data_IF_924133128203
#
_entry.id   IF_924133128203
#
_cell.length_a   1.000
_cell.length_b   1.000
_cell.length_c   1.000
_cell.angle_alpha   90.00
_cell.angle_beta   90.00
_cell.angle_gamma   90.00
#
_symmetry.space_group_name_H-M   'P 1'
#
loop_
_entity.id
_entity.type
_entity.pdbx_description
1 polymer ?
#
# COMPACT_ATOMS: atom_id res chain seq x y z
N UNK A 1 0.55 19.03 1.43
CA UNK A 1 1.69 18.10 1.82
C UNK A 1 2.84 18.38 1.02
N UNK A 2 3.60 18.56 1.76
CA UNK A 2 5.73 18.72 1.36
C UNK A 2 6.20 18.22 1.10
N UNK A 3 7.31 18.27 0.14
CA UNK A 3 8.20 17.52 0.42
C UNK A 3 9.78 17.98 0.45
N UNK A 4 11.11 17.59 1.25
CA UNK A 4 12.44 17.27 1.26
C UNK A 4 13.05 16.65 0.76
N UNK A 5 14.22 17.07 -0.22
CA UNK A 5 15.17 16.22 -0.52
C UNK A 5 16.50 16.22 0.05
N UNK A 6 17.51 15.05 1.03
CA UNK A 6 18.74 15.28 1.58
C UNK A 6 19.33 14.76 0.57
N UNK A 7 20.60 15.81 0.49
CA UNK A 7 21.72 15.74 -1.05
C UNK A 7 22.05 14.18 0.46
N UNK A 8 23.15 13.66 -0.84
CA UNK A 8 24.00 12.57 -0.31
C UNK A 8 23.53 12.26 1.39
N UNK A 9 22.35 11.59 1.70
CA UNK A 9 22.25 11.29 2.88
C UNK A 9 22.77 10.52 3.32
N UNK A 10 23.76 8.94 2.76
CA UNK A 10 24.46 8.36 4.09
C UNK A 10 25.63 9.09 3.97
N UNK A 11 26.34 9.98 3.28
CA UNK A 11 27.50 10.50 3.62
C UNK A 11 27.35 11.42 4.82
N UNK A 12 25.89 11.69 5.51
CA UNK A 12 25.96 11.96 7.15
C UNK A 12 25.93 11.29 7.99
N UNK A 13 25.68 10.13 7.70
CA UNK A 13 25.71 9.15 8.66
C UNK A 13 26.97 8.70 9.11
N UNK A 14 26.78 8.63 10.76
CA UNK A 14 28.37 8.35 11.39
C UNK A 14 28.27 6.54 11.81
N UNK A 15 29.47 6.36 10.91
CA UNK A 15 29.97 4.85 11.16
C UNK A 15 30.11 4.53 12.54
N UNK A 16 29.24 3.48 13.69
CA UNK A 16 30.27 2.93 14.36
C UNK A 16 30.81 1.75 14.90
N UNK A 17 30.74 0.97 13.35
CA UNK A 17 31.88 0.24 13.35
C UNK A 17 33.55 0.40 12.35
N UNK A 18 34.07 -0.06 12.69
CA UNK A 18 35.80 0.40 11.96
C UNK A 18 35.29 -0.39 10.13
N UNK A 19 35.61 0.61 9.85
CA UNK A 19 35.00 -0.07 8.14
C UNK A 19 36.13 0.91 7.69
N UNK A 20 37.13 0.14 6.28
CA UNK A 20 38.45 0.57 5.97
C UNK A 20 37.95 0.56 4.15
N UNK A 21 38.41 1.40 3.93
CA UNK A 21 38.49 1.45 2.55
C UNK A 21 40.14 1.32 1.53
N UNK A 22 40.34 0.60 0.55
CA UNK A 22 41.55 0.83 -0.54
C UNK A 22 41.91 2.23 -0.85
N UNK A 23 43.04 3.09 -0.98
CA UNK A 23 43.09 4.31 -1.08
C UNK A 23 42.12 4.82 -2.79
N UNK A 24 41.26 5.82 -2.85
CA UNK A 24 41.10 5.53 -3.97
C UNK A 24 41.40 6.18 -4.86
N UNK A 25 41.96 5.82 -6.20
CA UNK A 25 42.41 6.45 -7.36
C UNK A 25 42.94 7.85 -7.32
N UNK A 26 43.75 8.54 -7.13
CA UNK A 26 44.53 9.88 -7.51
C UNK A 26 44.63 10.62 -5.56
N UNK A 27 44.09 9.51 -5.04
CA UNK A 27 44.17 9.78 -3.67
C UNK A 27 45.43 9.13 -2.75
N UNK A 28 46.07 8.15 -3.51
CA UNK A 28 47.18 7.53 -3.05
C UNK A 28 48.27 8.31 -2.45
N UNK A 29 48.75 8.27 -1.30
CA UNK A 29 49.74 9.10 -0.79
C UNK A 29 51.08 8.05 -1.15
N UNK A 30 52.12 8.65 -1.89
CA UNK A 30 53.41 8.16 -2.17
C UNK A 30 54.37 7.60 -0.98
N UNK A 31 54.56 6.35 -1.05
CA UNK A 31 55.34 5.74 -0.14
C UNK A 31 54.45 5.10 0.99
N UNK A 32 53.12 4.97 1.04
CA UNK A 32 52.33 4.68 1.52
C UNK A 32 51.31 3.65 1.18
N UNK A 33 51.47 3.49 -0.24
CA UNK A 33 50.61 2.55 -1.20
C UNK A 33 49.66 1.76 -0.69
N UNK A 34 50.11 1.11 0.36
CA UNK A 34 49.48 -0.21 1.12
C UNK A 34 48.85 -0.23 2.04
N UNK A 35 48.47 1.37 2.73
CA UNK A 35 47.81 1.95 3.85
C UNK A 35 46.32 1.99 3.18
N UNK A 36 45.12 1.85 4.35
CA UNK A 36 43.44 2.11 3.74
C UNK A 36 43.60 3.16 4.75
N UNK A 37 42.28 3.76 4.07
CA UNK A 37 41.57 4.55 4.89
C UNK A 37 40.45 4.39 5.61
N UNK A 38 40.40 5.09 6.89
CA UNK A 38 39.47 4.27 8.28
C UNK A 38 38.33 5.23 7.80
N UNK A 39 36.92 4.44 7.54
CA UNK A 39 35.69 5.45 7.08
C UNK A 39 35.13 5.99 9.00
N UNK A 40 35.15 7.30 8.69
CA UNK A 40 34.17 7.65 9.89
C UNK A 40 33.02 8.18 9.64
N UNK A 41 32.15 8.71 8.05
CA UNK A 41 31.15 8.66 8.08
C UNK A 41 30.96 7.60 6.63
N UNK A 42 29.62 6.95 6.49
CA UNK A 42 28.79 5.85 6.00
C UNK A 42 29.07 6.72 4.19
N UNK A 43 29.59 5.45 3.70
CA UNK A 43 29.81 5.91 1.98
C UNK A 43 28.54 5.11 1.38
N UNK A 44 28.04 5.87 -0.26
CA UNK A 44 27.22 4.55 -0.74
C UNK A 44 27.72 3.00 -1.16
N UNK A 45 27.34 2.35 -1.12
CA UNK A 45 27.78 1.07 -1.67
C UNK A 45 27.93 0.49 0.24
N UNK A 46 28.26 0.73 1.12
CA UNK A 46 28.31 0.41 2.53
C UNK A 46 26.72 -0.57 2.37
N UNK A 47 26.62 -1.93 3.50
CA UNK A 47 26.03 -2.07 3.74
C UNK A 47 24.93 -1.35 4.93
N UNK A 48 26.14 -0.87 5.95
CA UNK A 48 25.86 -0.22 6.67
C UNK A 48 25.16 0.97 6.68
N UNK A 49 25.42 1.66 5.51
CA UNK A 49 25.41 3.33 5.21
C UNK A 49 23.86 3.79 5.57
N UNK A 50 22.26 2.59 5.01
CA UNK A 50 21.14 3.29 5.35
C UNK A 50 21.06 3.08 7.24
N UNK A 51 21.69 2.35 8.15
CA UNK A 51 21.06 2.24 9.04
C UNK A 51 21.64 3.48 9.83
N UNK A 52 23.39 4.23 9.57
CA UNK A 52 23.83 5.09 10.27
C UNK A 52 23.48 6.26 9.58
N UNK A 53 23.03 6.45 8.24
CA UNK A 53 21.63 7.71 8.29
C UNK A 53 20.43 7.39 8.82
N UNK A 54 19.77 6.73 8.87
CA UNK A 54 18.40 7.16 9.18
C UNK A 54 19.10 6.85 11.24
N UNK A 55 19.73 6.25 11.46
CA UNK A 55 20.35 6.75 13.11
C UNK A 55 20.58 8.40 13.29
N UNK A 56 21.16 8.73 12.26
CA UNK A 56 21.64 10.28 12.56
C UNK A 56 20.58 10.97 12.52
N UNK A 57 19.31 10.61 11.45
CA UNK A 57 18.26 11.52 11.77
C UNK A 57 17.00 11.44 12.24
N UNK A 58 17.16 10.11 12.64
CA UNK A 58 16.15 9.75 14.22
C UNK A 58 16.71 10.75 15.59
N UNK A 59 18.38 10.16 15.62
CA UNK A 59 18.73 11.53 16.90
C UNK A 59 18.21 12.95 16.77
N UNK A 60 18.37 13.29 15.51
CA UNK A 60 18.42 14.15 15.48
C UNK A 60 16.77 15.09 15.50
N UNK A 61 16.18 14.50 14.76
CA UNK A 61 14.50 14.79 14.44
C UNK A 61 14.23 14.52 16.64
N UNK A 62 14.31 13.52 17.28
CA UNK A 62 14.20 13.67 18.28
C UNK A 62 14.50 14.38 19.26
N UNK A 63 15.97 15.42 18.71
CA UNK A 63 16.60 16.10 19.74
C UNK A 63 15.80 17.48 19.03
N UNK A 64 14.86 17.94 17.91
CA UNK A 64 14.21 18.58 17.42
C UNK A 64 12.76 18.86 18.04
N UNK A 65 12.97 17.38 19.17
CA UNK A 65 11.47 17.21 20.62
C UNK A 65 10.31 16.50 19.10
N UNK A 66 10.52 15.79 17.94
CA UNK A 66 9.92 15.11 17.58
C UNK A 66 9.21 13.65 18.47
N UNK A 67 8.31 13.29 18.62
CA UNK A 67 8.13 11.81 18.60
C UNK A 67 8.24 10.48 17.96
N UNK A 68 8.87 10.14 18.04
CA UNK A 68 8.80 8.49 16.81
C UNK A 68 7.49 7.66 16.86
N UNK A 69 6.86 7.57 16.35
CA UNK A 69 5.76 6.56 16.32
C UNK A 69 6.34 5.15 16.49
N UNK A 70 5.58 4.13 17.62
CA UNK A 70 5.84 3.21 18.25
C UNK A 70 4.76 2.26 16.74
N UNK A 71 4.41 2.17 16.26
CA UNK A 71 3.86 1.75 14.98
C UNK A 71 4.71 1.53 13.84
N UNK A 72 5.16 2.90 13.38
CA UNK A 72 5.64 2.84 12.22
C UNK A 72 7.33 3.71 12.25
N UNK A 73 8.06 2.97 12.27
CA UNK A 73 9.89 3.34 12.39
C UNK A 73 9.80 4.77 11.85
N UNK A 74 9.26 5.13 10.62
CA UNK A 74 9.90 6.05 9.79
C UNK A 74 9.14 7.59 9.58
N UNK A 75 8.22 7.39 10.78
CA UNK A 75 7.08 8.22 11.22
C UNK A 75 7.29 8.87 12.40
N UNK A 76 7.09 10.52 12.40
CA UNK A 76 7.28 11.38 13.58
C UNK A 76 6.39 12.51 13.51
N UNK A 77 5.93 12.69 14.69
CA UNK A 77 4.98 13.51 14.87
C UNK A 77 5.65 14.57 16.20
N UNK A 78 5.00 15.96 15.69
CA UNK A 78 5.54 16.70 16.95
C UNK A 78 4.07 17.58 16.89
N UNK A 79 3.74 18.39 18.23
CA UNK A 79 2.72 18.83 18.57
C UNK A 79 3.15 20.32 19.67
N UNK A 80 2.34 21.46 19.42
CA UNK A 80 2.31 22.47 20.39
C UNK A 80 0.62 23.01 20.83
N UNK A 81 0.53 22.40 22.29
CA UNK A 81 -0.60 22.77 22.43
C UNK A 81 -1.37 21.47 22.15
N UNK A 82 -3.17 21.61 22.38
CA UNK A 82 -3.84 20.23 22.30
C UNK A 82 -3.98 20.22 20.59
N UNK A 83 -3.81 21.12 19.88
CA UNK A 83 -4.48 21.10 18.48
C UNK A 83 -3.60 21.29 17.36
N UNK A 84 -2.21 21.48 17.29
CA UNK A 84 -1.32 21.91 16.49
C UNK A 84 -0.50 20.66 16.30
N UNK A 85 -0.32 20.45 15.11
CA UNK A 85 0.43 19.09 14.73
C UNK A 85 1.33 19.39 13.79
N UNK A 86 2.42 18.65 13.17
CA UNK A 86 3.11 18.33 12.28
C UNK A 86 3.98 16.66 12.05
N UNK A 87 3.34 15.89 10.90
CA UNK A 87 3.88 14.80 10.79
C UNK A 87 4.85 14.65 9.96
N UNK A 88 5.95 14.19 9.71
CA UNK A 88 7.10 13.65 9.05
C UNK A 88 7.01 12.46 8.67
N UNK A 89 7.18 12.02 7.72
CA UNK A 89 7.50 10.65 7.13
C UNK A 89 8.89 10.47 6.17
N UNK A 90 10.01 9.70 6.61
CA UNK A 90 11.22 9.41 6.17
C UNK A 90 11.34 8.15 5.08
N UNK A 91 11.63 8.02 3.88
CA UNK A 91 12.39 7.31 3.19
C UNK A 91 13.63 7.81 2.81
N UNK A 92 14.61 7.12 3.23
CA UNK A 92 15.85 7.51 3.37
C UNK A 92 16.66 8.92 2.36
N UNK A 93 16.41 9.34 1.62
CA UNK A 93 16.64 10.46 1.22
C UNK A 93 15.61 11.52 1.35
N UNK A 94 14.18 10.99 0.66
CA UNK A 94 13.20 11.57 0.87
C UNK A 94 12.17 11.81 1.97
N UNK A 95 11.99 13.29 1.92
CA UNK A 95 10.97 13.55 3.24
C UNK A 95 9.56 14.30 3.50
N UNK A 96 8.72 13.54 3.46
CA UNK A 96 7.08 13.92 3.32
C UNK A 96 6.87 14.95 4.44
N UNK A 97 6.19 15.97 4.62
CA UNK A 97 5.74 16.33 6.01
C UNK A 97 4.60 17.60 5.46
N UNK A 98 3.65 17.01 6.31
CA UNK A 98 2.21 18.18 6.69
C UNK A 98 1.53 17.97 8.04
N UNK A 99 1.10 18.94 7.93
CA UNK A 99 0.19 19.50 9.53
C UNK A 99 -0.53 20.69 9.67
N UNK A 100 -1.62 20.91 10.31
CA UNK A 100 -2.20 22.01 10.75
C UNK A 100 -1.49 22.86 11.23
N UNK A 101 -0.44 23.39 10.94
CA UNK A 101 0.60 24.49 12.22
C UNK A 101 1.43 24.92 10.95
N UNK A 102 0.95 25.53 10.26
CA UNK A 102 2.08 26.39 9.14
C UNK A 102 3.38 26.90 10.12
N UNK A 103 3.39 27.39 11.57
CA UNK A 103 4.74 27.85 12.46
C UNK A 103 5.64 26.35 12.25
N UNK A 104 5.04 25.40 12.99
CA UNK A 104 5.55 24.28 13.07
C UNK A 104 6.08 23.66 11.56
N UNK A 105 5.12 23.77 10.71
CA UNK A 105 6.02 23.44 9.38
C UNK A 105 7.44 24.55 8.93
N UNK A 106 7.01 25.63 9.04
CA UNK A 106 7.95 26.18 8.81
C UNK A 106 9.56 26.18 9.61
N UNK A 107 9.22 26.01 11.26
CA UNK A 107 10.22 25.50 11.98
C UNK A 107 10.98 24.49 11.60
N UNK A 108 10.39 23.31 11.43
CA UNK A 108 10.85 21.81 11.02
C UNK A 108 11.26 22.39 10.00
N UNK A 109 10.86 22.72 8.58
CA UNK A 109 12.10 22.98 7.18
C UNK A 109 13.17 23.69 7.73
N UNK A 110 13.41 24.56 8.43
CA UNK A 110 14.29 25.57 8.76
C UNK A 110 15.34 25.05 9.12
N UNK A 111 15.02 23.72 10.25
CA UNK A 111 15.56 23.29 11.33
C UNK A 111 16.38 22.29 10.36
N UNK A 112 15.94 21.35 9.71
CA UNK A 112 16.17 20.56 8.39
C UNK A 112 17.08 21.38 7.37
N UNK A 113 17.10 22.24 7.02
CA UNK A 113 17.64 23.16 6.02
C UNK A 113 19.06 23.44 6.86
N UNK A 114 18.62 23.98 7.79
CA UNK A 114 20.24 24.25 8.55
C UNK A 114 21.27 22.81 9.07
N UNK A 115 20.62 22.22 9.63
CA UNK A 115 21.12 20.86 9.97
C UNK A 115 21.48 20.30 8.77
N UNK A 116 21.21 19.78 7.48
CA UNK A 116 21.50 19.21 5.72
C UNK A 116 21.64 20.09 5.34
N UNK A 117 22.04 19.89 4.03
CA UNK A 117 22.38 19.89 2.98
C UNK A 117 21.18 19.79 1.91
N UNK A 118 20.33 20.29 2.29
CA UNK A 118 18.24 19.83 1.42
C UNK A 118 18.01 20.94 0.15
N UNK A 119 17.58 19.68 -0.60
CA UNK A 119 16.56 20.96 -1.11
C UNK A 119 15.44 20.79 -0.94
N UNK A 120 14.53 22.01 -1.30
CA UNK A 120 12.93 21.81 -1.14
C UNK A 120 12.42 21.90 -2.12
N UNK A 121 11.35 20.62 -2.52
CA UNK A 121 10.63 20.63 -3.37
C UNK A 121 9.54 21.20 -3.09
N UNK A 122 9.44 21.98 -2.10
CA UNK A 122 7.76 22.66 -2.37
C UNK A 122 6.61 21.72 -1.81
N UNK A 123 5.94 21.67 -2.99
CA UNK A 123 4.40 20.42 -3.06
C UNK A 123 5.14 19.25 -3.19
N UNK A 124 4.45 18.57 -2.60
CA UNK A 124 4.61 17.16 -2.92
C UNK A 124 3.36 16.59 -4.31
N UNK A 125 4.56 16.69 -5.46
CA UNK A 125 4.21 15.88 -6.66
C UNK A 125 4.29 14.36 -7.04
N UNK A 126 5.35 14.18 -6.35
CA UNK A 126 5.56 12.39 -6.64
C UNK A 126 6.65 12.29 -5.75
N UNK A 127 6.01 10.78 -5.35
CA UNK A 127 7.24 9.91 -4.29
C UNK A 127 7.11 8.67 -4.33
N UNK A 128 7.88 8.08 -4.83
CA UNK A 128 8.18 6.44 -5.04
C UNK A 128 7.62 6.06 -6.15
N UNK A 129 7.18 6.93 -6.92
CA UNK A 129 6.96 6.49 -8.59
C UNK A 129 5.30 6.47 -8.42
N UNK A 130 4.46 7.02 -7.44
CA UNK A 130 3.58 7.62 -7.31
C UNK A 130 3.35 9.37 -7.99
N UNK A 131 2.23 9.58 -8.52
CA UNK A 131 1.75 11.31 -8.83
C UNK A 131 1.08 11.42 -8.06
N UNK A 132 1.38 12.74 -7.09
CA UNK A 132 0.70 12.86 -6.11
C UNK A 132 -0.17 14.99 -6.98
N UNK A 133 -1.66 15.06 -6.90
CA UNK A 133 -2.32 16.23 -7.21
C UNK A 133 -3.05 16.73 -6.28
N UNK A 134 -2.31 17.86 -5.72
CA UNK A 134 -3.09 18.44 -4.13
C UNK A 134 -4.40 19.42 -4.45
N UNK A 135 -4.98 19.84 -4.20
CA UNK A 135 -5.79 20.58 -4.43
C UNK A 135 -6.69 21.01 -3.22
N UNK A 136 -7.01 22.43 -2.93
CA UNK A 136 -8.13 22.83 -1.47
C UNK A 136 -9.16 21.66 -1.45
N UNK A 137 -9.67 20.92 -2.04
CA UNK A 137 -10.44 20.07 -2.00
C UNK A 137 -10.58 18.40 -1.88
N UNK A 138 -9.11 18.26 -2.44
CA UNK A 138 -9.13 16.81 -2.61
C UNK A 138 -7.36 16.71 -2.69
N UNK A 139 -6.67 15.76 -2.27
CA UNK A 139 -5.60 15.01 -2.94
C UNK A 139 -5.82 13.87 -3.64
N UNK A 140 -5.11 13.84 -4.88
CA UNK A 140 -5.54 12.59 -6.00
C UNK A 140 -3.90 11.99 -5.94
N UNK A 141 -3.66 10.76 -5.65
CA UNK A 141 -2.94 9.87 -6.14
C UNK A 141 -3.29 8.84 -7.42
N UNK A 142 -2.09 8.66 -8.31
CA UNK A 142 -2.05 7.99 -9.47
C UNK A 142 -0.36 7.14 -9.82
N UNK A 143 -0.27 6.54 -10.65
CA UNK A 143 0.41 6.12 -11.40
C UNK A 143 0.60 6.19 -12.83
N UNK A 144 0.05 7.10 -13.66
CA UNK A 144 -0.07 7.44 -14.88
C UNK A 144 0.74 7.39 -15.93
N UNK A 145 1.65 7.84 -15.41
CA UNK A 145 3.33 7.64 -16.15
C UNK A 145 4.01 6.53 -16.43
N UNK A 146 3.74 5.36 -15.18
CA UNK A 146 4.35 4.45 -15.17
C UNK A 146 3.58 3.35 -16.00
N UNK A 147 1.67 3.53 -15.95
CA UNK A 147 1.08 2.59 -16.67
C UNK A 147 0.94 3.20 -18.36
N UNK A 148 1.36 4.10 -18.50
CA UNK A 148 1.76 4.76 -19.98
C UNK A 148 2.60 3.76 -20.67
N UNK A 149 3.81 3.94 -19.69
CA UNK A 149 5.19 3.08 -19.70
C UNK A 149 5.06 1.43 -20.58
N UNK A 150 4.24 1.25 -19.19
CA UNK A 150 3.90 -0.38 -19.30
C UNK A 150 2.56 -0.95 -20.51
N UNK A 151 2.11 0.15 -20.88
CA UNK A 151 1.46 0.05 -21.84
C UNK A 151 1.95 -0.08 -23.34
N UNK A 152 3.32 1.09 -23.81
CA UNK A 152 4.26 1.00 -24.02
C UNK A 152 5.04 -0.27 -24.70
N UNK A 153 5.73 -0.57 -23.22
CA UNK A 153 6.43 -2.22 -23.61
C UNK A 153 5.60 -3.11 -24.00
N UNK A 154 4.67 -3.28 -23.49
CA UNK A 154 4.38 -4.28 -23.88
C UNK A 154 3.13 -4.37 -25.01
N UNK A 155 3.49 -3.75 -26.13
CA UNK A 155 2.62 -3.20 -27.23
C UNK A 155 1.35 -2.55 -27.41
N UNK A 156 0.90 -2.68 -26.00
CA UNK A 156 -0.62 -1.89 -25.80
C UNK A 156 -1.22 -0.83 -25.52
N UNK A 157 -0.03 0.47 -26.21
CA UNK A 157 -0.51 1.54 -25.99
C UNK A 157 -2.00 1.89 -27.19
N UNK A 158 -2.12 1.39 -28.19
CA UNK A 158 -3.05 1.28 -28.98
C UNK A 158 -4.00 0.55 -29.09
N UNK A 159 -3.78 -0.47 -28.29
CA UNK A 159 -5.23 -1.33 -27.74
C UNK A 159 -6.62 -1.19 -27.83
N UNK A 160 -7.51 -1.68 -28.21
CA UNK A 160 -8.60 -1.56 -28.16
C UNK A 160 -8.96 -1.90 -26.26
N UNK A 161 -9.44 -1.02 -25.17
CA UNK A 161 -9.45 -1.14 -23.87
C UNK A 161 -10.86 -2.25 -23.79
N UNK A 162 -11.10 -2.15 -22.47
CA UNK A 162 -12.05 -3.45 -21.83
C UNK A 162 -12.27 -2.51 -20.73
N UNK A 163 -13.43 -3.48 -20.42
CA UNK A 163 -14.41 -2.86 -19.07
C UNK A 163 -13.84 -2.95 -17.73
N UNK A 164 -13.33 -4.48 -18.12
CA UNK A 164 -13.27 -5.08 -16.40
C UNK A 164 -11.87 -5.99 -16.89
N UNK A 165 -10.88 -6.32 -16.13
CA UNK A 165 -9.74 -6.66 -15.19
C UNK A 165 -10.02 -8.41 -16.22
N UNK A 166 -11.18 -9.25 -15.14
CA UNK A 166 -11.08 -10.76 -15.80
C UNK A 166 -12.63 -10.71 -15.59
N UNK A 167 -12.79 -11.95 -16.41
CA UNK A 167 -14.24 -12.45 -17.34
C UNK A 167 -14.27 -13.66 -15.72
N UNK A 168 -15.77 -13.15 -15.20
CA UNK A 168 -15.89 -13.90 -14.44
C UNK A 168 -16.34 -15.19 -14.36
N UNK A 169 -16.60 -15.78 -15.67
CA UNK A 169 -16.90 -17.14 -15.56
C UNK A 169 -15.56 -17.89 -16.21
N UNK A 170 -14.33 -17.21 -16.06
CA UNK A 170 -13.40 -17.65 -16.92
C UNK A 170 -12.65 -17.76 -15.88
N UNK A 171 -12.22 -19.39 -15.40
CA UNK A 171 -11.38 -20.10 -14.25
C UNK A 171 -9.87 -20.42 -15.01
N UNK A 172 -8.93 -19.83 -14.36
CA UNK A 172 -7.64 -20.32 -14.23
C UNK A 172 -7.12 -21.43 -13.81
N UNK A 173 -6.36 -21.84 -14.59
CA UNK A 173 -6.20 -23.55 -13.97
C UNK A 173 -4.52 -23.24 -14.18
N UNK A 174 -3.25 -24.52 -13.64
CA UNK A 174 -2.02 -24.64 -14.03
C UNK A 174 -1.88 -25.06 -15.37
N UNK A 175 -2.74 -26.07 -15.80
CA UNK A 175 -3.20 -26.58 -17.46
C UNK A 175 -4.29 -25.82 -17.91
N UNK A 176 -4.42 -25.70 -19.05
CA UNK A 176 -5.79 -25.28 -19.88
C UNK A 176 -5.37 -25.53 -21.06
N UNK A 177 -4.68 -26.20 -21.47
CA UNK A 177 -4.68 -26.82 -22.55
C UNK A 177 -3.90 -25.93 -23.76
N UNK A 178 -3.61 -24.81 -23.43
CA UNK A 178 -3.64 -23.71 -24.35
C UNK A 178 -1.80 -23.64 -24.43
N UNK A 179 -1.11 -24.60 -24.27
CA UNK A 179 0.46 -24.62 -24.03
C UNK A 179 1.10 -23.32 -23.01
N UNK A 180 2.38 -23.87 -23.19
CA UNK A 180 3.36 -23.00 -22.27
C UNK A 180 3.54 -21.52 -22.51
N UNK A 181 3.77 -20.85 -21.98
CA UNK A 181 3.87 -19.12 -22.73
C UNK A 181 5.64 -19.04 -22.54
N UNK A 182 6.05 -17.99 -22.76
CA UNK A 182 6.97 -17.32 -22.84
C UNK A 182 7.61 -16.94 -20.95
N UNK A 183 7.48 -17.69 -19.92
CA UNK A 183 8.07 -17.51 -18.30
C UNK A 183 8.74 -15.91 -18.20
N UNK A 184 9.71 -15.40 -18.58
CA UNK A 184 10.08 -14.55 -18.70
C UNK A 184 9.60 -12.82 -19.03
N UNK A 185 9.12 -13.11 -20.21
CA UNK A 185 8.08 -11.85 -20.57
C UNK A 185 6.57 -11.95 -19.75
N UNK A 186 6.06 -13.43 -19.41
CA UNK A 186 4.97 -13.23 -18.56
C UNK A 186 5.23 -12.77 -16.83
N UNK A 187 6.20 -12.92 -16.50
CA UNK A 187 6.75 -12.53 -15.01
C UNK A 187 7.14 -11.23 -15.20
N UNK A 188 7.85 -10.25 -16.48
CA UNK A 188 7.88 -8.75 -16.55
C UNK A 188 6.87 -8.52 -16.39
N UNK A 189 5.30 -8.90 -16.96
CA UNK A 189 4.13 -8.18 -17.06
C UNK A 189 3.33 -8.65 -16.17
N UNK A 190 3.37 -9.80 -14.77
CA UNK A 190 2.76 -10.03 -14.06
C UNK A 190 3.28 -8.55 -12.67
N UNK A 191 4.51 -8.69 -12.73
CA UNK A 191 5.54 -7.86 -11.71
C UNK A 191 5.49 -6.41 -11.79
N UNK A 192 5.02 -5.93 -13.05
CA UNK A 192 4.64 -4.66 -13.66
C UNK A 192 3.25 -4.47 -12.85
N UNK A 193 2.55 -5.56 -13.26
CA UNK A 193 0.97 -5.19 -12.67
C UNK A 193 0.59 -5.42 -11.16
N UNK A 194 1.76 -5.91 -10.28
CA UNK A 194 1.60 -6.04 -9.12
C UNK A 194 2.44 -4.61 -8.41
N UNK A 195 3.04 -3.78 -9.11
CA UNK A 195 3.78 -2.48 -8.82
C UNK A 195 2.74 -1.67 -9.37
N UNK A 196 1.78 -1.33 -10.27
CA UNK A 196 0.61 -0.50 -10.29
C UNK A 196 -0.71 -0.65 -9.62
N UNK A 197 -0.64 -2.06 -8.54
CA UNK A 197 -1.84 -1.78 -7.56
C UNK A 197 -1.30 -0.98 -6.24
N UNK A 198 -0.47 -0.20 -6.01
CA UNK A 198 -0.23 0.88 -4.76
C UNK A 198 -0.87 1.49 -5.23
N UNK A 199 -1.57 2.60 -6.31
CA UNK A 199 -2.65 3.17 -6.55
C UNK A 199 -3.88 2.59 -7.44
N UNK A 200 -3.99 1.13 -7.68
CA UNK A 200 -4.88 0.52 -8.43
C UNK A 200 -5.46 -0.80 -7.65
N UNK A 201 -5.90 -0.72 -6.42
CA UNK A 201 -6.41 -1.64 -6.00
C UNK A 201 -7.48 -2.38 -7.09
N UNK A 202 -8.17 -1.72 -7.55
CA UNK A 202 -9.50 -2.36 -8.28
C UNK A 202 -8.40 -3.77 -9.53
N UNK A 203 -6.87 -3.37 -9.14
CA UNK A 203 -6.53 -4.56 -10.25
C UNK A 203 -5.82 -5.82 -9.17
N UNK A 204 -5.41 -5.55 -8.16
CA UNK A 204 -5.11 -6.18 -7.65
C UNK A 204 -5.44 -7.43 -7.09
N UNK A 205 -6.73 -7.83 -7.15
CA UNK A 205 -7.06 -9.68 -7.61
C UNK A 205 -6.64 -10.07 -9.00
N UNK A 206 -6.75 -9.62 -9.64
CA UNK A 206 -6.53 -10.02 -11.32
C UNK A 206 -4.79 -10.36 -11.02
N UNK A 207 -3.95 -9.06 -10.74
CA UNK A 207 -2.20 -9.10 -10.28
C UNK A 207 -2.34 -10.32 -9.88
N UNK A 208 -2.52 -10.21 -8.73
CA UNK A 208 -1.97 -11.75 -7.47
C UNK A 208 -2.74 -12.68 -7.89
N UNK A 209 -3.80 -12.71 -8.58
CA UNK A 209 -4.45 -14.29 -9.46
C UNK A 209 -3.55 -14.48 -10.38
N UNK A 210 -2.72 -13.69 -11.21
CA UNK A 210 -2.12 -13.74 -12.42
C UNK A 210 -0.16 -14.53 -11.39
N UNK A 211 -0.52 -14.01 -10.78
CA UNK A 211 1.01 -14.01 -10.29
C UNK A 211 1.52 -15.83 -9.83
N UNK A 212 -0.09 -16.18 -8.81
CA UNK A 212 0.24 -17.35 -9.00
C UNK A 212 0.99 -18.74 -9.77
N UNK A 213 0.89 -18.15 -11.07
CA UNK A 213 1.44 -18.67 -12.54
C UNK A 213 2.49 -18.57 -13.18
N UNK A 214 3.50 -17.65 -12.46
CA UNK A 214 4.83 -17.22 -12.42
C UNK A 214 5.79 -17.79 -13.02
N UNK A 215 5.59 -19.31 -12.39
CA UNK A 215 6.50 -20.61 -12.68
C UNK A 215 6.63 -21.27 -14.02
N UNK A 216 4.78 -21.62 -14.28
CA UNK A 216 5.19 -22.20 -15.61
C UNK A 216 3.48 -21.52 -16.18
N UNK A 217 3.84 -20.11 -16.95
CA UNK A 217 2.39 -19.77 -17.04
C UNK A 217 2.42 -20.48 -18.63
N UNK A 218 1.02 -20.50 -19.08
CA UNK A 218 0.20 -20.73 -20.22
C UNK A 218 0.03 -19.18 -21.09
N UNK A 219 -0.22 -20.43 -22.65
CA UNK A 219 -0.89 -18.56 -23.50
C UNK A 219 -2.16 -18.02 -23.23
N UNK A 220 -3.04 -18.89 -22.17
CA UNK A 220 -4.07 -18.46 -21.17
C UNK A 220 -3.95 -17.34 -20.34
N UNK A 221 -2.99 -17.84 -19.17
CA UNK A 221 -2.54 -16.59 -18.49
C UNK A 221 -1.90 -15.37 -18.84
N UNK A 222 -0.84 -15.93 -20.32
CA UNK A 222 -0.36 -14.83 -20.54
C UNK A 222 -1.93 -13.91 -21.38
N UNK A 223 -2.59 -14.07 -22.28
CA UNK A 223 -3.81 -13.80 -22.83
C UNK A 223 -4.70 -12.60 -21.75
N UNK A 224 -4.80 -13.46 -20.61
CA UNK A 224 -5.30 -12.77 -18.90
C UNK A 224 -4.69 -11.36 -18.79
N UNK A 225 -2.95 -11.60 -18.86
CA UNK A 225 -2.16 -10.47 -18.15
C UNK A 225 -2.28 -9.79 -19.08
N UNK A 226 -2.36 -9.80 -20.63
CA UNK A 226 -2.32 -8.85 -21.73
C UNK A 226 -4.05 -7.68 -21.43
N UNK A 227 -5.21 -9.12 -21.02
CA UNK A 227 -6.47 -8.49 -21.06
C UNK A 227 -6.49 -7.59 -19.59
N UNK A 228 -5.84 -7.51 -18.44
CA UNK A 228 -5.89 -6.52 -17.26
C UNK A 228 -4.97 -4.83 -18.26
N UNK A 229 -3.83 -5.32 -18.86
CA UNK A 229 -3.47 -3.98 -19.52
C UNK A 229 -4.40 -3.34 -20.40
N UNK A 230 -5.19 -4.16 -21.26
CA UNK A 230 -6.27 -3.32 -21.96
C UNK A 230 -7.05 -2.23 -20.70
N UNK A 231 -7.81 -3.59 -20.02
CA UNK A 231 -8.16 -2.54 -19.00
C UNK A 231 -7.48 -1.14 -18.36
N UNK A 232 -6.36 -1.29 -17.94
CA UNK A 232 -5.33 -0.74 -18.05
C UNK A 232 -5.71 0.87 -18.73
N UNK A 233 -5.74 0.87 -20.25
CA UNK A 233 -5.57 1.18 -21.12
C UNK A 233 -6.73 2.43 -21.32
N UNK A 234 -7.54 1.95 -21.11
CA UNK A 234 -9.44 2.27 -20.94
C UNK A 234 -9.47 3.12 -19.53
N UNK A 235 -8.37 3.04 -18.80
CA UNK A 235 -8.80 3.72 -16.97
C UNK A 235 -6.89 4.31 -16.71
N UNK A 236 -6.35 4.55 -17.48
CA UNK A 236 -5.01 5.30 -17.56
C UNK A 236 -5.00 6.65 -16.62
N UNK A 237 -6.25 6.97 -16.12
CA UNK A 237 -6.49 8.59 -16.05
C UNK A 237 -7.15 7.89 -14.32
N UNK A 238 -7.39 7.08 -14.68
CA UNK A 238 -8.04 6.53 -12.79
C UNK A 238 -6.73 6.29 -11.70
N UNK A 239 -7.01 6.72 -10.24
CA UNK A 239 -6.09 6.79 -9.36
C UNK A 239 -7.02 7.16 -7.80
N UNK A 240 -6.63 7.21 -6.47
CA UNK A 240 -7.53 7.36 -5.68
C UNK A 240 -7.98 8.65 -5.42
N UNK A 241 -8.48 8.92 -4.88
CA UNK A 241 -9.29 10.50 -4.54
C UNK A 241 -9.56 10.06 -2.91
N UNK A 242 -8.66 10.93 -2.36
CA UNK A 242 -8.75 11.53 -0.93
C UNK A 242 -9.29 13.23 -1.33
N UNK A 243 -10.93 13.08 -0.60
CA UNK A 243 -11.51 14.25 -0.14
C UNK A 243 -11.34 15.13 1.36
N UNK A 244 -11.34 16.52 1.14
CA UNK A 244 -11.19 17.07 1.99
C UNK A 244 -12.52 17.15 2.99
N UNK A 245 -13.09 16.99 4.20
CA UNK A 245 -14.09 17.55 5.28
C UNK A 245 -14.98 16.12 4.84
N UNK A 246 -14.70 15.15 4.37
CA UNK A 246 -15.84 13.83 5.05
C UNK A 246 -14.98 13.34 6.44
N UNK A 247 -15.80 12.78 6.89
CA UNK A 247 -15.82 12.16 8.44
C UNK A 247 -14.68 11.53 8.27
N UNK A 248 -13.91 11.67 9.23
CA UNK A 248 -12.42 10.74 9.92
C UNK A 248 -12.98 9.38 10.89
N UNK A 249 -13.66 8.22 10.26
CA UNK A 249 -14.42 7.30 10.60
C UNK A 249 -13.43 5.83 9.98
N UNK A 250 -12.43 5.83 10.09
CA UNK A 250 -12.28 4.04 10.17
C UNK A 250 -12.91 2.96 10.04
N UNK A 251 -13.44 2.42 8.94
CA UNK A 251 -14.13 1.01 8.48
C UNK A 251 -13.63 0.15 7.43
N UNK A 252 -13.38 -0.79 8.25
CA UNK A 252 -13.04 -2.22 7.31
C UNK A 252 -14.51 -2.92 6.59
N UNK A 253 -13.61 -3.38 5.63
CA UNK A 253 -14.61 -4.70 4.73
C UNK A 253 -13.60 -5.98 4.78
N UNK A 254 -14.39 -7.24 4.80
CA UNK A 254 -13.47 -8.27 4.82
C UNK A 254 -14.46 -9.15 4.02
N UNK A 255 -13.65 -10.19 3.26
CA UNK A 255 -14.84 -11.19 2.27
C UNK A 255 -13.64 -11.96 1.76
N UNK A 256 -13.77 -12.91 1.67
CA UNK A 256 -12.95 -14.45 1.61
C UNK A 256 -13.52 -15.38 -0.25
N UNK A 257 -12.96 -15.69 -0.87
CA UNK A 257 -13.90 -17.00 -1.84
C UNK A 257 -13.70 -18.18 -0.91
N UNK A 258 -14.30 -19.09 -1.42
CA UNK A 258 -14.53 -20.76 -0.56
C UNK A 258 -14.02 -21.15 -1.86
N UNK A 259 -12.95 -21.96 -1.73
CA UNK A 259 -12.15 -23.16 -2.56
C UNK A 259 -11.14 -22.34 -3.58
N UNK A 260 -10.94 -20.86 -4.27
CA UNK A 260 -11.27 -20.12 -5.30
C UNK A 260 -10.00 -20.73 -6.15
N UNK A 261 -9.16 -21.19 -5.34
CA UNK A 261 -7.86 -21.94 -6.15
C UNK A 261 -8.32 -23.69 -6.01
N UNK A 262 -8.56 -23.77 -7.85
CA UNK A 262 -8.66 -25.40 -7.90
C UNK A 262 -7.58 -26.38 -7.93
N UNK A 263 -6.31 -25.81 -7.93
CA UNK A 263 -5.27 -26.76 -7.29
C UNK A 263 -4.62 -26.85 -6.70
N UNK A 264 -5.04 -26.04 -5.02
CA UNK A 264 -4.88 -26.75 -3.84
C UNK A 264 -5.94 -26.44 -2.81
N UNK A 265 -6.97 -26.55 -3.00
CA UNK A 265 -8.50 -25.94 -2.83
C UNK A 265 -8.56 -24.47 -1.50
N UNK A 266 -7.25 -23.37 -1.69
CA UNK A 266 -7.22 -22.75 -0.23
C UNK A 266 -7.90 -21.61 -1.28
N UNK A 267 -8.49 -20.62 0.08
CA UNK A 267 -9.36 -19.87 -0.55
C UNK A 267 -8.16 -18.41 -0.26
N UNK A 268 -8.97 -17.60 -0.56
CA UNK A 268 -8.07 -16.02 -0.74
C UNK A 268 -9.64 -15.08 0.01
N UNK A 269 -8.69 -14.61 1.42
CA UNK A 269 -9.05 -13.55 1.65
C UNK A 269 -8.36 -12.24 0.81
N UNK A 270 -9.28 -11.14 1.25
CA UNK A 270 -9.49 -9.58 0.71
C UNK A 270 -9.78 -8.80 1.77
N UNK A 271 -9.40 -7.57 2.31
CA UNK A 271 -9.76 -6.99 2.90
C UNK A 271 -9.48 -4.95 2.07
N UNK A 272 -10.12 -4.01 2.32
CA UNK A 272 -10.03 -2.75 2.37
C UNK A 272 -10.78 -2.16 3.72
N UNK A 273 -9.93 -0.82 4.00
CA UNK A 273 -10.23 -0.05 5.04
C UNK A 273 -10.27 1.43 4.17
N UNK A 274 -11.49 1.91 4.36
CA UNK A 274 -11.24 3.12 4.38
C UNK A 274 -11.13 4.23 5.66
N UNK A 275 -10.50 5.32 5.21
CA UNK A 275 -10.21 6.63 6.35
C UNK A 275 -11.20 8.16 5.67
N UNK A 276 -12.22 8.47 5.89
CA UNK A 276 -12.69 9.48 5.40
C UNK A 276 -13.60 9.02 3.80
N UNK A 277 -12.85 9.57 2.52
CA UNK A 277 -13.62 9.44 1.05
C UNK A 277 -12.88 8.22 0.47
N UNK A 278 -11.98 7.46 0.76
CA UNK A 278 -11.11 6.42 0.40
C UNK A 278 -10.53 4.68 0.78
N UNK A 279 -10.52 4.16 0.25
CA UNK A 279 -9.41 3.28 0.38
C UNK A 279 -7.65 3.88 0.82
N UNK A 280 -7.55 3.62 1.54
CA UNK A 280 -6.03 3.51 1.97
C UNK A 280 -5.10 1.91 2.31
N UNK A 281 -5.72 1.32 2.82
CA UNK A 281 -4.77 -0.12 3.30
C UNK A 281 -5.89 -0.77 2.75
N UNK A 282 -5.67 -2.31 1.87
CA UNK A 282 -6.32 -3.32 0.77
C UNK A 282 -5.03 -4.12 1.36
N UNK A 283 -5.83 -5.51 0.59
CA UNK A 283 -5.01 -6.56 0.67
C UNK A 283 -5.67 -8.05 -0.16
N UNK A 284 -4.67 -8.35 -0.59
CA UNK A 284 -5.42 -9.94 -1.27
C UNK A 284 -4.36 -10.82 -0.41
N UNK A 285 -4.70 -11.82 -0.14
CA UNK A 285 -4.20 -12.87 0.91
C UNK A 285 -4.35 -14.55 0.80
N UNK A 286 -3.39 -14.68 -0.06
CA UNK A 286 -3.88 -16.42 -0.53
C UNK A 286 -3.99 -17.62 1.32
N UNK A 287 -4.78 -17.73 1.42
CA UNK A 287 -5.29 -18.44 2.99
C UNK A 287 -4.16 -19.82 3.12
N UNK A 288 -3.15 -19.70 4.41
CA UNK A 288 -2.29 -20.69 4.49
C UNK A 288 -3.22 -22.14 4.71
N UNK A 289 -4.29 -22.38 5.19
CA UNK A 289 -4.95 -23.38 5.13
C UNK A 289 -6.22 -23.18 4.58
N UNK A 290 -6.67 -24.82 3.68
CA UNK A 290 -7.80 -24.84 3.64
C UNK A 290 -9.12 -24.75 4.75
N UNK A 291 -9.86 -23.97 4.33
CA UNK A 291 -10.89 -24.06 4.92
C UNK A 291 -11.85 -24.91 4.78
N UNK A 292 -12.58 -25.71 5.77
CA UNK A 292 -13.81 -26.65 5.57
C UNK A 292 -15.41 -26.36 5.17
N UNK A 293 -15.42 -24.73 5.04
CA UNK A 293 -16.48 -24.18 4.99
C UNK A 293 -16.66 -22.79 4.68
N UNK A 294 -17.55 -22.22 3.78
CA UNK A 294 -17.75 -21.11 3.51
C UNK A 294 -17.59 -20.08 4.98
N UNK A 295 -18.24 -20.14 5.53
CA UNK A 295 -18.05 -19.31 6.88
C UNK A 295 -16.79 -19.32 7.60
N UNK A 296 -15.96 -20.35 7.54
CA UNK A 296 -14.46 -20.60 7.69
C UNK A 296 -13.73 -20.02 7.14
N UNK A 297 -13.61 -19.53 6.06
CA UNK A 297 -12.84 -19.08 5.17
C UNK A 297 -12.95 -16.98 5.21
N UNK A 298 -14.64 -16.66 5.38
CA UNK A 298 -14.76 -15.61 6.06
C UNK A 298 -14.10 -15.38 7.16
N UNK A 299 -14.61 -16.23 8.33
CA UNK A 299 -13.60 -15.75 9.62
C UNK A 299 -12.33 -15.96 9.60
N UNK A 300 -11.64 -16.72 8.83
CA UNK A 300 -10.24 -16.13 8.18
C UNK A 300 -9.89 -15.17 7.78
N UNK A 301 -10.42 -14.53 6.98
CA UNK A 301 -10.30 -13.30 6.23
C UNK A 301 -10.50 -12.33 7.11
N UNK A 302 -12.11 -12.04 7.95
CA UNK A 302 -12.24 -11.60 9.23
C UNK A 302 -11.16 -11.14 10.24
N UNK A 303 -10.63 -12.37 10.46
CA UNK A 303 -9.29 -12.31 11.41
C UNK A 303 -7.81 -11.85 10.88
N UNK A 304 -7.86 -11.47 10.01
CA UNK A 304 -7.16 -10.81 8.95
C UNK A 304 -7.16 -9.09 8.78
N UNK A 305 -8.25 -8.83 8.97
CA UNK A 305 -8.91 -7.77 8.49
C UNK A 305 -8.69 -6.91 10.31
N UNK A 306 -9.16 -7.86 11.29
CA UNK A 306 -8.97 -7.82 12.25
C UNK A 306 -7.62 -7.12 13.04
N UNK A 307 -6.61 -8.15 12.82
CA UNK A 307 -5.43 -7.61 12.61
C UNK A 307 -4.89 -6.61 11.90
N UNK A 308 -5.03 -6.16 11.13
CA UNK A 308 -5.09 -5.00 10.36
C UNK A 308 -5.99 -3.58 10.83
N UNK A 309 -6.98 -3.74 10.98
CA UNK A 309 -7.77 -2.89 12.12
C UNK A 309 -6.78 -2.51 13.59
N UNK A 310 -6.49 -3.65 14.34
CA UNK A 310 -5.86 -3.19 15.31
C UNK A 310 -4.33 -2.36 15.49
N UNK A 311 -3.54 -2.60 13.90
CA UNK A 311 -2.76 -1.63 13.92
C UNK A 311 -2.67 -0.22 13.15
N UNK A 312 -3.82 -0.31 12.61
CA UNK A 312 -4.37 1.22 11.82
C UNK A 312 -4.77 1.97 12.67
N UNK A 313 -5.31 1.13 14.17
CA UNK A 313 -5.97 2.42 15.26
C UNK A 313 -4.49 2.79 15.77
N UNK A 314 -3.50 1.94 16.11
CA UNK A 314 -1.89 2.55 16.97
C UNK A 314 -1.51 3.41 16.21
N UNK A 315 -1.66 3.09 14.87
CA UNK A 315 -0.92 4.38 13.69
C UNK A 315 -2.23 5.76 13.66
N UNK A 316 -3.29 5.56 13.84
CA UNK A 316 -4.09 6.56 13.92
C UNK A 316 -3.72 7.16 15.26
N UNK A 317 -3.91 6.34 16.69
CA UNK A 317 -3.24 6.93 17.93
C UNK A 317 -1.67 7.89 17.38
N UNK A 318 -0.80 6.85 16.85
CA UNK A 318 0.24 7.94 16.69
C UNK A 318 0.56 9.54 16.23
N UNK A 319 -0.78 9.56 15.32
CA UNK A 319 -1.40 10.68 14.68
C UNK A 319 -2.06 11.77 15.68
N UNK A 320 -2.53 11.53 16.94
CA UNK A 320 -3.21 12.49 17.64
C UNK A 320 -4.79 11.79 17.23
N UNK A 321 -4.82 10.90 16.13
CA UNK A 321 -6.67 10.59 15.43
C UNK A 321 -6.88 9.66 16.68
N UNK A 322 -7.48 9.26 18.06
CA UNK A 322 -7.07 8.55 19.04
C UNK A 322 -8.94 7.67 18.56
N UNK A 323 -9.24 6.58 17.75
CA UNK A 323 -10.71 6.35 17.95
C UNK A 323 -11.24 5.62 18.90
N UNK A 324 -12.21 6.45 19.84
CA UNK A 324 -13.00 6.15 20.75
C UNK A 324 -13.87 5.29 20.62
N UNK A 325 -14.29 4.86 19.67
CA UNK A 325 -15.24 3.57 19.04
C UNK A 325 -14.88 2.31 17.86
N UNK A 326 -15.62 1.28 18.72
CA UNK A 326 -15.22 0.08 17.85
C UNK A 326 -15.08 0.38 16.56
N UNK A 327 -13.76 0.23 15.79
CA UNK A 327 -13.99 0.37 14.24
C UNK A 327 -15.16 -0.94 13.51
N UNK A 328 -16.31 -0.29 12.82
CA UNK A 328 -17.17 -0.87 12.35
C UNK A 328 -15.94 -2.35 10.83
N UNK A 329 -16.15 -3.11 11.02
CA UNK A 329 -15.81 -4.72 9.97
C UNK A 329 -16.98 -5.19 9.41
N UNK A 330 -16.82 -4.99 8.46
CA UNK A 330 -18.19 -5.28 7.27
C UNK A 330 -17.80 -6.49 7.10
N UNK A 331 -18.40 -7.85 7.38
CA UNK A 331 -18.19 -8.64 6.70
C UNK A 331 -20.02 -9.27 5.85
N UNK A 332 -20.09 -10.05 5.00
CA UNK A 332 -21.42 -10.40 4.52
C UNK A 332 -21.73 -12.15 4.61
N UNK A 333 -21.23 -12.71 5.60
CA UNK A 333 -21.37 -13.85 5.91
C UNK A 333 -21.95 -13.74 7.42
N UNK A 334 -23.13 -13.99 7.71
CA UNK A 334 -23.94 -14.22 8.87
C UNK A 334 -23.26 -15.49 9.37
N UNK A 335 -23.06 -16.37 9.34
CA UNK A 335 -22.30 -17.58 10.21
C UNK A 335 -21.30 -17.25 10.62
N UNK A 336 -20.35 -16.79 10.30
CA UNK A 336 -19.04 -16.43 10.22
C UNK A 336 -19.11 -15.51 11.59
N UNK A 337 -19.81 -14.36 11.18
CA UNK A 337 -20.61 -12.98 12.38
C UNK A 337 -20.87 -14.24 13.51
N UNK A 338 -22.21 -15.21 13.13
CA UNK A 338 -22.48 -15.87 14.44
C UNK A 338 -21.60 -16.80 15.30
N UNK A 339 -20.29 -17.02 14.75
CA UNK A 339 -19.62 -17.43 15.15
C UNK A 339 -18.94 -16.95 15.88
N UNK A 340 -18.45 -15.92 15.91
CA UNK A 340 -17.57 -14.90 17.62
C UNK A 340 -18.48 -14.82 18.05
N UNK A 341 -19.97 -14.48 18.37
CA UNK A 341 -21.23 -14.92 19.08
C UNK A 341 -21.15 -15.90 20.22
N UNK A 342 -20.52 -17.05 19.97
CA UNK A 342 -21.63 -18.66 20.14
C UNK A 342 -19.75 -19.40 20.44
N UNK A 343 -19.53 -19.66 21.91
CA UNK A 343 -18.83 -20.21 22.15
C UNK A 343 -19.10 -21.86 21.88
N UNK A 344 -19.74 -22.19 21.45
CA UNK A 344 -20.24 -24.20 21.61
C UNK A 344 -19.46 -24.02 20.05
N UNK A 345 -19.44 -23.11 18.98
CA UNK A 345 -18.73 -23.37 17.52
C UNK A 345 -17.20 -23.85 17.10
N UNK A 346 -16.82 -23.98 19.32
CA UNK A 346 -15.43 -24.09 18.98
C UNK A 346 -14.98 -25.51 18.73
N UNK A 347 -15.91 -26.56 19.04
CA UNK A 347 -15.20 -27.60 18.90
C UNK A 347 -14.92 -28.00 16.98
N UNK A 348 -15.46 -27.51 16.10
CA UNK A 348 -15.40 -27.32 14.69
C UNK A 348 -14.88 -26.84 14.27
N UNK A 349 -13.87 -25.80 15.12
CA UNK A 349 -12.79 -25.05 14.20
C UNK A 349 -11.59 -25.07 14.98
N UNK A 350 -11.04 -26.30 15.41
CA UNK A 350 -10.08 -26.40 16.25
C UNK A 350 -8.76 -26.33 15.25
N UNK A 351 -8.52 -26.43 14.32
CA UNK A 351 -7.82 -26.17 13.35
C UNK A 351 -7.55 -24.16 13.17
N UNK A 352 -8.43 -23.44 13.40
CA UNK A 352 -8.09 -22.35 13.34
C UNK A 352 -8.10 -21.23 14.65
N UNK A 353 -8.10 -22.20 15.88
CA UNK A 353 -8.40 -21.55 17.34
C UNK A 353 -7.72 -20.46 18.05
N UNK A 354 -6.65 -19.99 17.60
CA UNK A 354 -6.14 -18.69 17.38
C UNK A 354 -6.45 -17.41 17.14
N UNK A 355 -6.93 -18.12 15.84
CA UNK A 355 -7.53 -16.64 15.05
C UNK A 355 -9.18 -16.43 15.74
N UNK A 356 -9.77 -17.31 16.41
CA UNK A 356 -10.89 -17.90 17.03
C UNK A 356 -10.85 -16.71 18.12
N UNK A 357 -9.43 -16.97 19.10
CA UNK A 357 -9.50 -16.33 20.31
C UNK A 357 -9.32 -15.01 19.99
N UNK A 358 -8.65 -14.59 19.02
CA UNK A 358 -8.08 -12.65 18.69
C UNK A 358 -9.53 -12.03 18.43
N UNK A 359 -10.26 -12.50 17.44
CA UNK A 359 -10.84 -11.82 16.95
C UNK A 359 -12.13 -11.23 18.21
N UNK A 360 -12.37 -12.87 18.88
CA UNK A 360 -13.38 -12.42 20.27
C UNK A 360 -13.23 -11.70 20.85
N UNK A 361 -11.28 -11.29 21.34
CA UNK A 361 -11.06 -10.82 22.38
C UNK A 361 -10.67 -9.32 21.90
N UNK A 362 -10.35 -9.13 21.01
CA UNK A 362 -11.04 -8.20 20.02
C UNK A 362 -11.96 -7.24 20.28
N UNK A 363 -13.27 -8.10 19.31
CA UNK A 363 -14.59 -7.52 20.04
C UNK A 363 -14.77 -7.03 21.06
N UNK A 364 -14.78 -7.96 22.50
CA UNK A 364 -15.06 -7.61 24.02
C UNK A 364 -14.05 -6.31 24.57
N UNK A 365 -12.63 -6.10 23.98
CA UNK A 365 -12.05 -5.00 24.33
C UNK A 365 -12.86 -3.96 23.41
N UNK A 366 -13.75 -3.93 22.91
CA UNK A 366 -14.24 -2.79 21.91
C UNK A 366 -13.39 -2.38 20.46
N UNK A 367 -12.28 -3.11 20.11
CA UNK A 367 -11.22 -2.81 19.04
C UNK A 367 -11.81 -2.54 17.93
N UNK A 368 -12.80 -3.69 17.73
CA UNK A 368 -13.86 -4.08 16.71
C UNK A 368 -14.97 -4.17 16.60
N UNK A 369 -15.69 -3.74 15.74
CA UNK A 369 -17.30 -4.70 15.54
C UNK A 369 -18.03 -4.97 14.24
N UNK A 370 -17.71 -6.01 14.17
CA UNK A 370 -18.15 -7.37 13.22
C UNK A 370 -19.26 -6.61 13.02
N UNK A 371 -20.11 -6.13 11.79
CA UNK A 371 -21.08 -6.00 11.11
C UNK A 371 -21.77 -6.95 9.87
N UNK A 372 -22.73 -7.08 10.04
CA UNK A 372 -23.86 -7.98 8.22
C UNK A 372 -23.25 -6.34 7.55
N UNK A 373 -22.69 -6.61 6.28
CA UNK A 373 -23.17 -6.15 4.98
C UNK A 373 -23.90 -6.64 4.04
N UNK A 374 -24.45 -5.97 3.48
CA UNK A 374 -25.23 -6.52 1.93
C UNK A 374 -23.96 -7.20 0.92
N UNK A 375 -23.98 -8.43 0.18
CA UNK A 375 -22.50 -8.69 -0.77
C UNK A 375 -22.66 -7.44 -2.00
N UNK A 376 -23.93 -6.88 -2.00
CA UNK A 376 -23.88 -5.83 -3.31
C UNK A 376 -22.66 -5.16 -3.09
N UNK A 377 -23.12 -4.46 -1.68
CA UNK A 377 -22.15 -3.18 -0.70
C UNK A 377 -20.67 -3.92 0.24
N UNK A 378 -20.14 -5.16 -0.56
CA UNK A 378 -19.60 -5.42 0.39
C UNK A 378 -17.62 -5.48 -0.53
N UNK A 379 -17.28 -4.09 -0.36
CA UNK A 379 -16.31 -3.73 -0.78
C UNK A 379 -15.33 -4.85 -0.96
N UNK A 380 -14.60 -5.57 -0.30
CA UNK A 380 -13.75 -6.68 -0.28
C UNK A 380 -14.12 -7.80 -0.95
N UNK A 381 -15.22 -7.74 -2.16
CA UNK A 381 -15.34 -8.45 -3.11
C UNK A 381 -14.55 -8.59 -4.43
N UNK A 382 -14.05 -7.30 -4.41
CA UNK A 382 -13.30 -6.92 -5.54
C UNK A 382 -12.06 -7.27 -5.75
N UNK A 383 -11.16 -8.47 -4.63
CA UNK A 383 -10.52 -8.54 -4.32
C UNK A 383 -10.33 -10.07 -3.87
N UNK A 384 -11.64 -10.66 -4.13
CA UNK A 384 -11.47 -12.37 -3.50
C UNK A 384 -12.06 -12.48 -4.91
N UNK A 385 -12.64 -11.79 -5.94
CA UNK A 385 -13.58 -12.95 -7.10
C UNK A 385 -13.88 -11.64 -8.34
N UNK A 386 -14.16 -12.58 -9.44
CA UNK A 386 -14.10 -11.73 -10.83
C UNK A 386 -15.05 -11.00 -10.76
N UNK A 387 -15.52 -9.83 -10.94
CA UNK A 387 -16.84 -9.53 -10.74
C UNK A 387 -17.67 -9.16 -12.29
N UNK A 388 -18.71 -8.89 -12.60
CA UNK A 388 -19.47 -8.47 -13.38
C UNK A 388 -18.96 -6.76 -13.78
N UNK A 389 -19.46 -6.12 -14.86
CA UNK A 389 -19.05 -4.86 -15.07
C UNK A 389 -20.01 -3.77 -14.11
N UNK A 390 -20.95 -3.71 -14.27
CA UNK A 390 -21.35 -3.01 -13.45
C UNK A 390 -21.36 -2.72 -11.60
N UNK A 391 -21.53 -4.20 -11.22
CA UNK A 391 -20.74 -4.81 -9.50
C UNK A 391 -19.16 -3.83 -9.85
N UNK A 392 -18.82 -4.45 -10.42
CA UNK A 392 -16.98 -4.30 -10.25
C UNK A 392 -16.76 -2.92 -10.41
N UNK A 393 -17.43 -1.81 -11.10
CA UNK A 393 -17.58 -0.21 -11.60
C UNK A 393 -18.06 0.17 -10.33
N UNK A 394 -19.58 -0.13 -9.70
CA UNK A 394 -19.84 0.21 -7.91
C UNK A 394 -18.66 0.02 -7.37
N UNK A 395 -18.40 -1.53 -7.08
CA UNK A 395 -16.74 -1.35 -5.75
C UNK A 395 -16.14 -0.47 -6.05
N UNK A 396 -15.49 -0.48 -7.25
CA UNK A 396 -14.62 0.14 -7.43
C UNK A 396 -14.47 1.71 -7.67
N UNK A 397 -15.67 2.58 -7.42
CA UNK A 397 -15.86 3.81 -7.00
C UNK A 397 -16.24 3.57 -5.64
N UNK A 398 -16.60 3.26 -5.18
CA UNK A 398 -16.52 2.65 -3.53
C UNK A 398 -15.12 2.92 -2.38
N UNK A 399 -14.12 2.06 -3.72
CA UNK A 399 -12.71 2.38 -2.79
C UNK A 399 -11.97 3.56 -3.15
N UNK A 400 -12.71 4.79 -4.04
CA UNK A 400 -12.49 5.79 -4.05
C UNK A 400 -11.74 5.86 -5.28
N UNK A 401 -11.89 4.94 -6.23
CA UNK A 401 -10.60 5.01 -7.62
C UNK A 401 -11.48 5.39 -8.68
N UNK A 402 -10.98 6.43 -9.30
CA UNK A 402 -11.95 7.88 -9.98
C UNK A 402 -10.77 7.94 -10.83
N UNK A 403 -11.57 8.28 -12.19
CA UNK A 403 -11.04 9.07 -12.82
C UNK A 403 -10.15 10.83 -12.98
N UNK A 404 -9.56 10.90 -12.76
CA UNK A 404 -9.63 12.61 -12.49
C UNK A 404 -9.86 13.62 -13.54
N UNK A 405 -10.71 13.31 -14.01
CA UNK A 405 -11.05 14.35 -15.28
C UNK A 405 -12.95 14.09 -14.46
N UNK A 406 -13.38 13.35 -13.42
CA UNK A 406 -14.44 13.42 -12.76
C UNK A 406 -14.70 14.58 -11.39
N UNK A 407 -13.23 14.75 -11.31
CA UNK A 407 -12.96 16.01 -10.34
C UNK A 407 -13.50 17.39 -10.30
N UNK A 408 -14.22 17.93 -9.29
CA UNK A 408 -14.39 18.90 -9.65
C UNK A 408 -13.25 20.22 -9.57
N UNK A 409 -13.25 21.15 -10.37
CA UNK A 409 -11.94 21.94 -10.20
C UNK A 409 -11.07 21.75 -11.26
N UNK A 410 -11.01 20.82 -12.49
CA UNK A 410 -10.19 20.58 -13.14
C UNK A 410 -8.99 21.19 -13.28
N UNK A 411 -8.23 20.72 -12.67
CA UNK A 411 -6.37 21.40 -13.03
C UNK A 411 -6.35 22.26 -14.81
N UNK A 412 -6.09 22.90 -14.63
CA UNK A 412 -6.11 23.73 -15.94
C UNK A 412 -4.77 22.39 -17.26
N UNK A 413 -5.51 21.91 -18.21
CA UNK A 413 -4.62 21.02 -18.77
C UNK A 413 -3.86 22.14 -19.52
N UNK A 414 -3.26 23.09 -19.32
CA UNK A 414 -2.53 23.66 -20.16
C UNK A 414 -1.24 22.30 -20.77
N UNK A 415 -1.81 21.60 -22.35
CA UNK A 415 -1.14 20.79 -22.81
C UNK A 415 -0.38 19.48 -22.24
N UNK A 416 -1.43 19.26 -22.13
CA UNK A 416 -1.52 17.45 -21.97
C UNK A 416 -0.86 16.61 -21.42
N UNK A 417 0.30 17.83 -20.51
CA UNK A 417 1.03 16.87 -19.52
C UNK A 417 0.40 17.21 -18.22
N UNK A 418 -0.39 16.41 -17.33
CA UNK A 418 0.03 16.37 -15.96
C UNK A 418 1.98 15.93 -15.76
N UNK A 419 1.91 17.42 -15.06
CA UNK A 419 3.04 17.67 -14.40
C UNK A 419 2.98 16.34 -13.10
#
# INVERSE_FOLDING_TARGET
MYQLDVKSAFLNGVLQEEVYVEQPDGFIVQGEEDKVYKLHKALYGLKQAPRAWYGEIDSYLVQCGFKRSTSEATLYVKGRRTSDLVIVSIYVDDIVYTGNSQELMQDFKTNMMQRYKMIDLGFLHHFLGIGIIQSEDYIFIHQKKYASTLLKRFGLQDCKPVGIPLVPADKLKRDDESGASNEAEYRKLVGSLLYLTATRPDIMYAACLLARFMHSPTNKHYGTAKRVLRYVQGTLDFGLEYKKGEGSVLVGFCDSDWSGSEDDMKSTSGYAFTFGSGVFSWAYVKQQCVALSTAEAEYVSASEATAQATWLRFVLEDFGEMETVATPLNCDNTSAIAITMNPIFHQKTKHINRRYHYIKEALQQGVINLIYCPTKEQVADIFTKALAREQFSYLRELLGVKSVHNLKGSVNVQNGKLI
#
